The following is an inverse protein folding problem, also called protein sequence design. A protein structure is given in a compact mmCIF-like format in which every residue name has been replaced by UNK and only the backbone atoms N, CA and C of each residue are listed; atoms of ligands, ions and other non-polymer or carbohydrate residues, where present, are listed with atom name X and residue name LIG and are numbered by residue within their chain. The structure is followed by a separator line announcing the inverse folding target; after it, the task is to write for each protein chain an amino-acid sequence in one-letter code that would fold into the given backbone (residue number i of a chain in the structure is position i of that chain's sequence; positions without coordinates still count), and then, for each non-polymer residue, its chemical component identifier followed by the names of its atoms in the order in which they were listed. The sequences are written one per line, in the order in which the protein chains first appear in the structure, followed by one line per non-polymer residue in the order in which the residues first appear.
data_IF_920048926698
#
_entry.id   IF_920048926698
#
_cell.length_a   1.000
_cell.length_b   1.000
_cell.length_c   1.000
_cell.angle_alpha   90.00
_cell.angle_beta   90.00
_cell.angle_gamma   90.00
#
_symmetry.space_group_name_H-M   'P 1'
#
loop_
_entity.id
_entity.type
_entity.pdbx_description
1 polymer ?
#
# COMPACT_ATOMS: atom_id res chain seq x y z
N UNK A 1 1.65 14.80 2.59
CA UNK A 1 1.17 14.68 0.85
C UNK A 1 2.66 15.15 -0.16
N UNK A 2 2.98 16.69 0.41
CA UNK A 2 4.29 16.83 -0.44
C UNK A 2 5.66 16.20 -0.60
N UNK A 3 5.76 15.19 0.14
CA UNK A 3 7.09 14.14 0.25
C UNK A 3 7.18 13.33 -0.56
N UNK A 4 6.24 12.65 -1.31
CA UNK A 4 5.80 11.42 -1.91
C UNK A 4 6.00 12.11 -3.50
N UNK A 5 5.28 12.61 -3.74
CA UNK A 5 5.24 13.58 -4.89
C UNK A 5 7.07 14.16 -5.35
N UNK A 6 7.87 14.42 -4.41
CA UNK A 6 9.07 14.85 -4.71
C UNK A 6 9.87 13.26 -5.00
N UNK A 7 9.55 12.07 -3.95
CA UNK A 7 10.38 11.00 -4.54
C UNK A 7 10.19 10.61 -5.74
N UNK A 8 8.80 10.48 -6.23
CA UNK A 8 8.23 9.69 -7.52
C UNK A 8 8.74 10.34 -8.90
N UNK A 9 9.51 12.37 -8.66
CA UNK A 9 9.71 12.91 -9.39
C UNK A 9 10.89 12.78 -9.61
N UNK A 10 11.92 12.28 -8.53
CA UNK A 10 13.29 12.47 -8.67
C UNK A 10 13.69 10.87 -9.30
N UNK A 11 12.58 10.05 -9.53
CA UNK A 11 12.65 8.73 -9.76
C UNK A 11 12.43 8.98 -11.45
N UNK A 12 12.32 10.07 -11.75
CA UNK A 12 11.47 9.93 -13.08
C UNK A 12 12.97 11.11 -13.87
N UNK A 13 14.06 11.60 -13.21
CA UNK A 13 14.77 12.21 -13.48
C UNK A 13 15.95 11.32 -14.28
N UNK A 14 16.44 10.28 -14.15
CA UNK A 14 17.16 9.16 -15.20
C UNK A 14 16.10 9.52 -16.58
N UNK A 15 14.52 9.35 -16.83
CA UNK A 15 14.20 9.63 -18.35
C UNK A 15 14.09 10.85 -18.91
N UNK A 16 14.07 11.75 -18.21
CA UNK A 16 14.39 13.29 -18.42
C UNK A 16 15.60 13.65 -19.41
N UNK A 17 16.66 13.05 -18.43
CA UNK A 17 17.87 13.08 -18.67
C UNK A 17 18.66 12.80 -19.79
N UNK A 18 17.73 11.60 -20.83
CA UNK A 18 17.77 11.27 -21.48
C UNK A 18 17.38 12.11 -23.26
N UNK A 19 16.84 13.31 -22.51
CA UNK A 19 16.58 14.09 -23.68
C UNK A 19 17.54 15.14 -23.78
N UNK A 20 18.57 15.66 -23.77
CA UNK A 20 19.15 16.51 -23.56
C UNK A 20 20.79 16.64 -23.81
N UNK A 21 21.55 15.65 -24.77
CA UNK A 21 22.52 15.42 -25.24
C UNK A 21 22.85 15.18 -26.65
N UNK A 22 22.66 16.28 -27.62
CA UNK A 22 23.50 15.93 -29.15
C UNK A 22 24.40 16.36 -28.74
N UNK A 23 25.66 15.40 -28.49
CA UNK A 23 26.83 15.78 -28.40
C UNK A 23 27.12 14.22 -29.49
N UNK A 24 28.00 14.49 -30.69
CA UNK A 24 27.70 13.59 -31.77
C UNK A 24 28.96 12.19 -30.89
N UNK A 25 28.25 11.09 -30.98
CA UNK A 25 28.73 9.87 -30.53
C UNK A 25 28.42 8.67 -31.47
N UNK A 26 29.42 8.36 -31.68
CA UNK A 26 29.69 7.62 -32.37
C UNK A 26 28.41 6.37 -32.13
N UNK A 27 27.30 5.74 -33.69
CA UNK A 27 26.39 5.07 -33.53
C UNK A 27 26.82 3.52 -32.93
N UNK A 28 26.77 3.33 -31.59
CA UNK A 28 26.78 1.96 -31.13
C UNK A 28 25.40 1.44 -31.13
N UNK A 29 25.17 0.55 -31.57
CA UNK A 29 23.74 -0.48 -32.11
C UNK A 29 22.60 -0.36 -31.13
N UNK A 30 21.59 0.40 -31.30
CA UNK A 30 21.07 0.83 -30.48
C UNK A 30 19.98 -0.03 -30.76
N UNK A 31 19.69 -1.44 -29.91
CA UNK A 31 18.68 -2.46 -30.01
C UNK A 31 17.31 -2.45 -28.98
N UNK A 32 16.66 -1.76 -30.25
CA UNK A 32 15.18 -1.43 -29.26
C UNK A 32 14.73 -2.53 -28.15
N UNK A 33 14.70 -3.72 -28.62
CA UNK A 33 14.49 -5.08 -27.95
C UNK A 33 15.01 -4.99 -26.51
N UNK A 34 16.16 -4.68 -26.30
CA UNK A 34 16.88 -4.77 -24.89
C UNK A 34 16.37 -3.91 -23.97
N UNK A 35 16.01 -2.61 -24.13
CA UNK A 35 15.21 -1.47 -23.36
C UNK A 35 14.03 -1.51 -23.03
N UNK A 36 12.86 -2.15 -24.16
CA UNK A 36 12.18 -3.48 -24.12
C UNK A 36 12.07 -3.86 -22.68
N UNK A 37 12.71 -5.01 -23.35
CA UNK A 37 13.20 -6.00 -21.93
C UNK A 37 13.33 -5.64 -20.49
N UNK A 38 14.42 -4.69 -20.36
CA UNK A 38 14.88 -4.22 -19.31
C UNK A 38 13.86 -3.27 -18.32
N UNK A 39 13.22 -2.24 -19.28
CA UNK A 39 11.85 -1.79 -18.89
C UNK A 39 10.45 -2.66 -18.01
N UNK A 40 10.52 -3.93 -19.37
CA UNK A 40 9.25 -4.95 -18.36
C UNK A 40 9.80 -5.59 -17.10
N UNK A 41 10.94 -6.09 -16.92
CA UNK A 41 11.85 -6.26 -16.02
C UNK A 41 11.57 -5.76 -14.31
N UNK A 42 12.36 -4.53 -14.37
CA UNK A 42 11.71 -3.83 -13.35
C UNK A 42 10.24 -2.77 -13.44
N UNK A 43 9.43 -3.38 -14.43
CA UNK A 43 8.12 -3.13 -13.77
C UNK A 43 7.57 -4.37 -12.90
N UNK A 44 7.76 -5.90 -13.72
CA UNK A 44 8.20 -6.92 -12.76
C UNK A 44 8.22 -7.09 -11.33
N UNK A 45 9.67 -6.21 -11.00
CA UNK A 45 10.10 -5.92 -9.72
C UNK A 45 9.65 -5.65 -8.91
N UNK A 46 9.12 -4.27 -9.42
CA UNK A 46 8.69 -2.96 -8.18
C UNK A 46 6.93 -3.76 -7.98
N UNK A 47 6.08 -4.42 -8.63
CA UNK A 47 4.71 -4.86 -9.15
C UNK A 47 5.11 -6.07 -7.60
N UNK A 48 6.31 -7.18 -7.73
CA UNK A 48 6.49 -7.74 -6.74
C UNK A 48 6.67 -7.32 -5.21
N UNK A 49 7.41 -6.38 -5.47
CA UNK A 49 7.96 -5.61 -4.25
C UNK A 49 6.71 -4.68 -3.84
N UNK A 50 5.92 -4.55 -4.07
CA UNK A 50 4.76 -4.26 -3.35
C UNK A 50 3.91 -5.03 -3.04
N UNK A 51 3.98 -6.12 -3.61
CA UNK A 51 2.83 -7.64 -2.96
C UNK A 51 3.64 -7.87 -1.95
N UNK A 52 5.02 -8.23 -1.93
CA UNK A 52 5.62 -8.74 -0.45
C UNK A 52 5.59 -7.78 0.96
N UNK A 53 5.24 -6.51 -0.15
CA UNK A 53 5.46 -5.57 1.70
C UNK A 53 4.13 -5.51 2.23
N UNK A 54 3.05 -5.33 1.34
CA UNK A 54 1.80 -5.22 1.94
C UNK A 54 1.51 -6.63 2.77
N UNK A 55 1.15 -5.94 4.15
CA UNK A 55 0.47 -7.36 4.97
C UNK A 55 -1.06 -7.02 5.33
N UNK A 56 -1.38 -7.65 5.01
CA UNK A 56 -3.00 -8.17 5.42
C UNK A 56 -3.59 -8.73 6.39
N UNK A 57 -4.22 -8.10 7.54
CA UNK A 57 -4.32 -9.03 8.73
C UNK A 57 -6.08 -8.59 8.63
N UNK A 58 -6.67 -10.00 9.61
CA UNK A 58 -8.36 -10.04 9.83
C UNK A 58 -7.94 -10.06 11.72
N UNK A 59 -8.61 -8.69 11.77
CA UNK A 59 -9.08 -8.60 13.53
C UNK A 59 -10.20 -8.79 13.58
N UNK A 60 -10.57 -10.14 14.56
CA UNK A 60 -12.39 -10.96 14.79
C UNK A 60 -11.66 -10.76 16.33
N UNK A 61 -13.27 -9.84 16.28
CA UNK A 61 -13.99 -9.58 17.33
C UNK A 61 -15.18 -10.86 18.10
N UNK A 62 -15.05 -12.07 17.35
CA UNK A 62 -15.92 -12.71 17.94
C UNK A 62 -16.95 -13.23 17.16
N UNK A 63 -18.54 -13.30 17.25
CA UNK A 63 -19.70 -12.94 17.19
C UNK A 63 -20.70 -11.73 17.69
N UNK A 64 -21.06 -10.81 17.49
CA UNK A 64 -22.27 -10.01 17.94
C UNK A 64 -23.49 -10.58 18.14
N UNK A 65 -24.36 -10.22 18.86
CA UNK A 65 -25.68 -10.65 19.68
C UNK A 65 -26.84 -10.30 18.70
N UNK A 66 -26.70 -9.72 17.34
CA UNK A 66 -27.41 -9.02 16.40
C UNK A 66 -28.09 -7.31 16.97
N UNK A 67 -27.77 -7.07 18.28
CA UNK A 67 -28.44 -6.12 18.79
C UNK A 67 -28.16 -4.55 18.53
N UNK A 68 -26.37 -4.78 17.70
CA UNK A 68 -25.89 -3.22 17.12
C UNK A 68 -26.44 -3.20 16.28
N UNK A 69 -26.84 -2.24 15.94
CA UNK A 69 -26.66 -1.37 14.62
C UNK A 69 -24.86 -1.77 13.74
N UNK A 70 -25.69 -1.77 12.44
CA UNK A 70 -24.39 -1.94 11.36
C UNK A 70 -23.30 -0.84 11.61
N UNK A 71 -23.81 0.59 11.83
CA UNK A 71 -23.08 1.67 11.34
C UNK A 71 -22.41 1.61 12.98
N UNK A 72 -23.00 1.38 14.18
CA UNK A 72 -22.18 0.91 15.62
C UNK A 72 -20.70 0.42 15.38
N UNK A 73 -20.77 -1.01 14.93
CA UNK A 73 -19.58 -2.10 14.47
C UNK A 73 -18.84 -1.19 13.67
N UNK A 74 -19.32 -0.54 12.45
CA UNK A 74 -18.21 -0.21 11.81
C UNK A 74 -17.54 0.89 12.63
N UNK A 75 -18.17 2.32 13.29
CA UNK A 75 -17.35 2.88 14.11
C UNK A 75 -16.98 2.19 15.44
N UNK A 76 -17.06 1.11 15.59
CA UNK A 76 -16.17 0.12 16.94
C UNK A 76 -15.06 -0.10 15.63
N UNK A 77 -15.17 -0.96 14.33
CA UNK A 77 -13.80 -1.09 13.91
C UNK A 77 -13.05 -0.12 13.87
N UNK A 78 -13.52 1.04 13.52
CA UNK A 78 -13.09 2.32 13.11
C UNK A 78 -12.26 2.57 13.80
N UNK A 79 -13.02 2.84 15.14
CA UNK A 79 -12.19 3.00 16.29
C UNK A 79 -10.88 2.23 16.90
N UNK A 80 -10.69 1.32 16.83
CA UNK A 80 -10.50 0.24 17.10
C UNK A 80 -8.87 0.25 16.45
N UNK A 81 -9.09 0.42 15.25
CA UNK A 81 -7.82 0.43 14.13
C UNK A 81 -7.31 1.91 14.18
N UNK A 82 -7.95 3.10 14.03
CA UNK A 82 -6.88 4.16 14.71
C UNK A 82 -6.10 3.62 16.00
N UNK A 83 -6.98 3.31 17.28
CA UNK A 83 -6.05 3.37 18.18
C UNK A 83 -4.49 2.53 18.10
N UNK A 84 -4.21 2.26 16.92
CA UNK A 84 -2.63 1.73 16.41
C UNK A 84 -2.04 2.67 15.47
N UNK A 85 -2.90 3.70 14.58
CA UNK A 85 -2.99 4.16 13.20
C UNK A 85 -2.47 5.62 13.87
N UNK A 86 -1.58 6.27 13.23
CA UNK A 86 -0.88 7.78 13.50
C UNK A 86 -2.38 8.60 13.42
N UNK A 87 -3.07 8.58 12.48
CA UNK A 87 -4.22 9.66 11.65
C UNK A 87 -5.27 9.05 11.50
N UNK A 88 -6.53 9.72 11.38
CA UNK A 88 -7.99 9.24 11.33
C UNK A 88 -7.65 9.02 9.86
N UNK A 89 -7.24 9.74 8.51
CA UNK A 89 -7.29 8.96 7.17
C UNK A 89 -6.20 7.69 7.34
N UNK A 90 -5.28 7.66 7.81
CA UNK A 90 -4.60 6.23 7.98
C UNK A 90 -4.70 5.35 7.96
N UNK A 91 -5.96 5.73 9.45
CA UNK A 91 -6.78 4.54 9.68
C UNK A 91 -8.09 4.34 8.90
N UNK A 92 -8.47 4.92 8.07
CA UNK A 92 -9.45 5.10 7.10
C UNK A 92 -8.93 4.24 5.59
N UNK A 93 -7.72 4.92 5.17
CA UNK A 93 -7.33 4.19 4.00
C UNK A 93 -6.69 2.55 4.30
N UNK A 94 -6.75 2.44 5.36
CA UNK A 94 -5.62 0.88 6.04
C UNK A 94 -7.01 -0.23 6.12
N UNK A 95 -8.22 0.27 6.50
CA UNK A 95 -9.64 -0.77 6.31
C UNK A 95 -9.65 -0.89 5.12
N UNK A 96 -9.64 -2.41 4.82
CA UNK A 96 -9.80 -2.88 3.21
C UNK A 96 -11.44 -3.62 3.62
N UNK A 97 -11.97 -3.98 4.67
CA UNK A 97 -13.49 -4.27 4.53
C UNK A 97 -13.67 -4.78 5.98
N UNK A 98 -14.62 -4.16 6.21
CA UNK A 98 -15.43 -4.51 7.98
C UNK A 98 -16.48 -5.73 7.82
N UNK A 99 -16.58 -6.75 8.85
CA UNK A 99 -17.23 -7.64 8.68
C UNK A 99 -18.27 -7.42 9.98
N UNK A 100 -19.72 -7.19 9.40
CA UNK A 100 -20.86 -6.52 10.48
C UNK A 100 -21.94 -7.74 10.41
N UNK A 101 -21.77 -9.07 9.67
CA UNK A 101 -22.90 -9.80 10.23
C UNK A 101 -22.50 -11.54 10.75
N UNK A 102 -22.40 -12.24 10.02
CA UNK A 102 -22.10 -13.56 10.73
C UNK A 102 -20.87 -13.48 11.44
N UNK A 103 -19.91 -12.73 11.51
CA UNK A 103 -18.59 -12.82 12.05
C UNK A 103 -18.60 -10.88 12.58
N UNK A 104 -18.09 -10.75 13.79
CA UNK A 104 -17.34 -9.68 14.07
C UNK A 104 -15.95 -9.40 14.04
N UNK A 105 -15.39 -8.47 13.20
CA UNK A 105 -14.08 -7.83 12.97
C UNK A 105 -13.78 -7.04 11.40
N UNK A 106 -12.50 -6.86 11.12
CA UNK A 106 -12.01 -6.58 9.83
C UNK A 106 -11.25 -7.11 9.52
N UNK A 107 -10.80 -6.61 8.21
CA UNK A 107 -9.79 -6.98 7.47
C UNK A 107 -8.99 -5.68 6.86
N UNK A 108 -7.90 -5.48 7.23
CA UNK A 108 -7.14 -4.03 7.06
C UNK A 108 -5.52 -4.47 6.88
N UNK A 109 -4.57 -3.70 6.36
CA UNK A 109 -3.34 -3.42 6.28
C UNK A 109 -2.65 -2.90 7.18
N UNK A 110 -2.12 -3.55 8.01
CA UNK A 110 -1.28 -3.40 9.17
C UNK A 110 0.55 -3.31 9.21
N UNK A 111 0.96 -3.00 9.61
CA UNK A 111 2.69 -3.56 9.93
C UNK A 111 2.93 -4.07 11.46
N UNK A 112 3.68 -4.91 11.33
CA UNK A 112 3.79 -6.41 12.60
C UNK A 112 3.34 -5.72 13.44
N UNK A 113 4.08 -4.67 14.12
CA UNK A 113 4.46 -3.95 15.41
C UNK A 113 2.31 -3.14 15.67
N UNK A 114 1.83 -2.61 14.76
CA UNK A 114 0.30 -2.44 14.57
C UNK A 114 -0.62 -3.56 15.13
N UNK A 115 -0.08 -4.71 14.79
CA UNK A 115 -0.80 -6.21 14.58
C UNK A 115 -0.31 -6.80 15.94
N UNK A 116 0.69 -7.13 16.34
CA UNK A 116 0.98 -7.29 17.81
C UNK A 116 0.14 -6.19 18.83
N UNK A 117 0.36 -4.68 18.43
CA UNK A 117 -0.26 -3.80 19.70
C UNK A 117 -2.04 -4.36 19.76
N UNK A 118 -2.75 -4.93 18.39
CA UNK A 118 -4.24 -5.27 18.08
C UNK A 118 -3.85 -6.52 19.07
N UNK A 119 -3.45 -7.27 19.09
CA UNK A 119 -3.67 -9.05 19.48
C UNK A 119 -3.56 -9.15 21.04
N UNK A 120 -3.26 -7.97 21.97
CA UNK A 120 -2.86 -7.81 23.37
C UNK A 120 -2.26 -9.14 23.66
N UNK A 121 -0.83 -8.91 23.69
CA UNK A 121 -0.07 -9.55 24.39
C UNK A 121 -0.17 -9.70 25.85
#
# INVERSE_FOLDING_TARGET
MRKVFILSLLLLLPLLASCAEQKKVIPFGRDKSIFSSISYIFSYIYVTFIYTYIHVYIVYFGEHSGEKALHEIEDTHHSYLLSVKETEEDARASLLYSYKHSINGFAAVLTQDEASNLSGD
#
